data_IF_327478896579
#
_entry.id   IF_327478896579
#
_cell.length_a   1.000
_cell.length_b   1.000
_cell.length_c   1.000
_cell.angle_alpha   90.00
_cell.angle_beta   90.00
_cell.angle_gamma   90.00
#
_symmetry.space_group_name_H-M   'P 1'
#
loop_
_entity.id
_entity.type
_entity.pdbx_description
1 polymer ?
#
# COMPACT_ATOMS: atom_id res chain seq x y z
N UNK A 1 -4.92 10.34 -7.80
CA UNK A 1 -5.23 11.24 -7.21
C UNK A 1 -4.35 11.90 -6.08
N UNK A 2 -3.78 11.47 -5.01
CA UNK A 2 -2.99 11.71 -4.24
C UNK A 2 -1.50 12.07 -4.32
N UNK A 3 -1.02 11.40 -5.62
CA UNK A 3 -0.08 12.16 -6.45
C UNK A 3 0.02 13.77 -6.87
N UNK A 4 -1.45 13.79 -7.38
CA UNK A 4 -2.02 15.43 -7.91
C UNK A 4 -1.57 16.14 -7.10
N UNK A 5 -2.41 16.01 -5.42
CA UNK A 5 -2.51 16.57 -4.77
C UNK A 5 -0.96 16.66 -3.86
N UNK A 6 -0.16 15.62 -3.93
CA UNK A 6 1.81 16.15 -3.56
C UNK A 6 2.01 17.26 -4.71
N UNK A 7 2.14 17.21 -6.11
CA UNK A 7 2.70 17.94 -6.70
C UNK A 7 1.95 19.23 -6.57
N UNK A 8 0.69 19.76 -5.95
CA UNK A 8 0.37 20.83 -5.79
C UNK A 8 0.75 21.64 -4.26
N UNK A 9 0.76 20.88 -3.37
CA UNK A 9 1.17 20.87 -2.17
C UNK A 9 3.31 21.50 -2.01
N UNK A 10 3.99 20.84 -3.07
CA UNK A 10 5.12 21.40 -3.48
C UNK A 10 4.97 22.46 -4.05
N UNK A 11 4.26 22.84 -5.20
CA UNK A 11 4.00 24.05 -5.37
C UNK A 11 3.46 25.54 -4.86
N UNK A 12 2.43 24.87 -3.84
CA UNK A 12 2.17 25.72 -2.96
C UNK A 12 2.99 26.05 -1.62
N UNK A 13 3.94 25.24 -1.23
CA UNK A 13 4.99 25.62 -0.15
C UNK A 13 5.85 26.48 -0.68
N UNK A 14 6.46 26.19 -2.26
CA UNK A 14 7.53 27.33 -3.19
C UNK A 14 7.05 28.04 -2.79
N UNK A 15 5.85 28.48 -3.61
CA UNK A 15 4.82 30.17 -3.12
C UNK A 15 4.66 30.47 -2.77
N UNK A 16 4.74 29.94 -1.14
CA UNK A 16 4.31 30.58 0.01
C UNK A 16 5.36 30.94 0.66
N UNK A 17 6.37 30.16 0.62
CA UNK A 17 8.04 30.23 0.88
C UNK A 17 8.47 31.59 0.12
N UNK A 18 8.26 31.47 -1.31
CA UNK A 18 9.36 32.88 -2.43
C UNK A 18 8.04 34.03 -1.80
N UNK A 19 6.95 34.04 -1.58
CA UNK A 19 6.12 35.07 -0.96
C UNK A 19 6.65 35.68 0.23
N UNK A 20 7.01 34.64 1.72
CA UNK A 20 7.77 35.18 2.94
C UNK A 20 8.78 35.65 2.99
N UNK A 21 9.74 35.14 1.81
CA UNK A 21 11.52 35.75 1.45
C UNK A 21 11.21 36.69 1.35
N UNK A 22 10.35 37.53 0.25
CA UNK A 22 10.02 38.54 -0.45
C UNK A 22 9.97 39.67 0.71
N UNK A 23 9.01 39.34 1.25
CA UNK A 23 8.50 40.15 2.67
C UNK A 23 9.61 40.55 3.88
N UNK A 24 10.66 39.27 3.97
CA UNK A 24 11.58 39.78 4.83
C UNK A 24 12.66 40.22 4.29
N UNK A 25 13.03 40.19 2.85
CA UNK A 25 14.09 41.05 2.18
C UNK A 25 13.84 42.10 2.24
N UNK A 26 12.47 42.49 1.75
CA UNK A 26 12.01 43.86 1.84
C UNK A 26 12.31 44.79 3.49
N UNK A 27 12.14 43.81 4.86
CA UNK A 27 12.52 44.73 6.13
C UNK A 27 14.31 44.64 6.37
N UNK A 28 14.42 43.53 5.57
CA UNK A 28 16.15 43.52 6.57
C UNK A 28 17.38 43.87 5.50
N UNK A 29 16.73 44.09 4.18
CA UNK A 29 18.13 44.92 3.03
C UNK A 29 18.84 43.56 2.62
N UNK A 30 18.88 42.85 3.38
CA UNK A 30 19.50 41.23 2.56
C UNK A 30 19.27 40.59 1.80
N UNK A 31 20.22 40.20 0.66
CA UNK A 31 19.81 39.68 -0.31
C UNK A 31 19.66 37.71 -0.21
N UNK A 32 18.75 37.68 0.14
CA UNK A 32 17.96 36.30 0.70
C UNK A 32 17.99 35.57 -0.38
N UNK A 33 18.26 34.29 -0.85
CA UNK A 33 18.83 33.35 -1.97
C UNK A 33 17.17 32.96 -1.98
N UNK A 34 16.42 33.02 -3.16
CA UNK A 34 15.22 32.45 -2.74
C UNK A 34 15.25 31.05 -3.48
N UNK A 35 14.48 30.85 -2.31
CA UNK A 35 14.56 28.96 -1.82
C UNK A 35 13.69 28.03 -3.78
N UNK A 36 14.44 27.47 -4.19
CA UNK A 36 13.85 26.47 -5.55
C UNK A 36 13.26 25.39 -5.11
N UNK A 37 12.50 25.34 -5.85
CA UNK A 37 11.42 23.87 -6.20
C UNK A 37 12.44 23.02 -6.06
N UNK A 38 13.21 22.70 -6.78
CA UNK A 38 14.65 21.49 -6.32
C UNK A 38 14.93 21.36 -4.76
N UNK A 39 15.15 22.41 -4.27
CA UNK A 39 15.43 22.18 -2.56
C UNK A 39 14.48 21.97 -1.98
N UNK A 40 13.16 21.99 -2.11
CA UNK A 40 11.40 21.66 -1.38
C UNK A 40 11.47 20.01 -1.82
N UNK A 41 11.70 19.90 -3.12
CA UNK A 41 11.84 18.73 -3.82
C UNK A 41 12.69 17.40 -3.31
N UNK A 42 13.75 17.89 -3.07
CA UNK A 42 15.19 17.86 -2.36
C UNK A 42 14.69 17.11 -1.09
N UNK A 43 14.39 18.00 -0.19
CA UNK A 43 13.29 18.03 1.28
C UNK A 43 12.63 16.70 1.36
N UNK A 44 12.10 16.76 0.42
CA UNK A 44 10.59 15.85 0.36
C UNK A 44 10.93 14.21 -0.14
N UNK A 45 11.88 14.47 -0.72
CA UNK A 45 12.80 12.66 -0.97
C UNK A 45 14.21 12.80 -0.14
N UNK A 46 13.97 13.02 1.20
CA UNK A 46 14.54 12.76 2.02
C UNK A 46 16.38 13.34 2.15
N UNK A 47 16.24 13.93 1.02
CA UNK A 47 18.04 14.30 0.74
C UNK A 47 18.29 15.93 1.10
N UNK A 48 19.85 15.60 1.89
CA UNK A 48 20.22 16.57 2.39
C UNK A 48 20.23 18.19 1.17
N UNK A 49 19.86 18.82 1.63
CA UNK A 49 19.99 20.98 1.23
C UNK A 49 20.88 21.48 1.60
N UNK A 50 21.32 22.06 1.13
CA UNK A 50 22.53 23.27 1.68
C UNK A 50 21.98 24.97 1.48
N UNK A 51 20.62 24.67 2.15
CA UNK A 51 19.99 26.34 2.48
C UNK A 51 19.33 26.32 3.76
N UNK A 52 20.06 26.78 4.28
CA UNK A 52 19.27 27.15 6.23
C UNK A 52 18.69 28.66 5.85
N UNK A 53 17.31 28.66 6.25
CA UNK A 53 17.07 29.49 6.28
C UNK A 53 17.38 30.46 7.66
N UNK A 54 17.16 31.87 7.46
CA UNK A 54 18.27 32.63 8.14
C UNK A 54 16.85 33.11 9.75
N UNK A 55 15.81 33.40 8.95
CA UNK A 55 14.68 34.01 9.84
C UNK A 55 13.79 32.90 10.73
N UNK A 56 13.48 33.14 11.80
CA UNK A 56 12.63 32.42 12.34
C UNK A 56 11.30 31.92 12.19
N UNK A 57 11.06 32.82 11.49
CA UNK A 57 9.52 32.00 10.78
C UNK A 57 10.06 31.57 9.33
N UNK A 58 10.77 31.55 8.63
CA UNK A 58 10.84 30.69 7.67
C UNK A 58 11.85 28.70 8.20
N UNK A 59 12.33 28.88 8.92
CA UNK A 59 12.80 28.36 10.07
C UNK A 59 11.65 27.04 10.59
N UNK A 60 10.62 27.78 11.09
CA UNK A 60 9.61 27.00 11.35
C UNK A 60 8.80 26.25 9.48
N UNK A 61 8.83 27.01 9.03
CA UNK A 61 8.34 26.48 8.00
C UNK A 61 9.26 25.55 7.27
N UNK A 62 10.43 25.58 7.44
CA UNK A 62 11.18 24.71 7.28
C UNK A 62 11.07 23.23 7.57
N UNK A 63 10.75 23.05 8.90
CA UNK A 63 10.80 21.99 9.99
C UNK A 63 9.34 21.84 9.94
N UNK A 64 8.15 22.30 9.81
CA UNK A 64 7.26 21.70 9.53
C UNK A 64 6.67 20.92 8.07
N UNK A 65 7.81 21.63 7.28
CA UNK A 65 7.45 21.09 5.98
C UNK A 65 8.35 19.49 6.05
N UNK A 66 9.68 19.70 6.48
CA UNK A 66 10.57 18.37 7.05
C UNK A 66 9.86 17.16 7.81
N UNK A 67 9.10 17.92 8.86
CA UNK A 67 8.26 16.97 9.46
C UNK A 67 7.35 16.06 8.63
N UNK A 68 6.15 16.76 7.61
CA UNK A 68 5.00 16.74 7.05
C UNK A 68 5.89 15.58 5.74
N UNK A 69 7.23 15.98 5.49
CA UNK A 69 8.18 15.00 4.68
C UNK A 69 7.96 13.28 4.87
N UNK A 70 9.01 13.70 6.31
CA UNK A 70 9.08 12.47 6.86
C UNK A 70 7.83 11.56 6.87
N UNK A 71 6.73 12.22 7.85
CA UNK A 71 5.19 11.52 7.91
C UNK A 71 5.05 11.03 6.88
N UNK A 72 4.97 11.43 5.28
CA UNK A 72 4.76 11.09 4.16
C UNK A 72 5.30 10.19 3.62
N UNK A 73 6.41 9.95 3.79
CA UNK A 73 7.63 8.72 3.50
C UNK A 73 7.40 7.53 4.53
N UNK A 74 7.18 7.72 6.04
CA UNK A 74 6.63 7.06 6.82
C UNK A 74 5.33 6.04 6.12
N UNK A 75 4.22 6.90 5.82
CA UNK A 75 3.16 6.32 5.90
C UNK A 75 2.98 5.40 3.85
N UNK A 76 4.28 5.98 3.31
CA UNK A 76 4.65 5.30 1.56
C UNK A 76 5.25 4.02 2.51
N UNK A 77 6.20 4.26 2.97
CA UNK A 77 6.78 2.93 3.50
C UNK A 77 6.49 1.59 3.70
N UNK A 78 5.18 2.09 5.19
CA UNK A 78 4.42 0.96 5.51
C UNK A 78 3.31 0.77 5.00
N UNK A 79 2.45 1.44 3.85
CA UNK A 79 1.61 0.79 2.99
C UNK A 79 2.66 -0.20 2.04
N UNK A 80 3.79 0.34 1.15
CA UNK A 80 4.84 -0.80 0.66
C UNK A 80 5.33 -1.76 0.99
N UNK A 81 5.96 -1.67 2.24
CA UNK A 81 5.97 -2.76 3.13
C UNK A 81 4.85 -3.63 3.33
N UNK A 82 3.43 -3.27 3.78
CA UNK A 82 2.25 -3.94 3.78
C UNK A 82 2.22 -4.65 2.38
N UNK A 83 1.76 -3.83 0.92
CA UNK A 83 2.00 -4.37 0.00
C UNK A 83 2.75 -5.66 -0.36
N UNK A 84 4.17 -5.76 0.38
CA UNK A 84 4.99 -6.58 -0.52
C UNK A 84 5.28 -7.92 0.96
N UNK A 85 4.54 -7.62 1.71
CA UNK A 85 4.64 -8.76 3.36
C UNK A 85 3.44 -9.37 2.69
N UNK A 86 2.07 -8.52 2.89
CA UNK A 86 1.05 -9.63 2.13
C UNK A 86 0.47 -8.92 0.97
N UNK A 87 0.98 -9.81 -0.58
CA UNK A 87 0.00 -9.13 -1.28
C UNK A 87 -1.27 -9.37 -1.17
N UNK A 88 -2.02 -8.54 -1.44
CA UNK A 88 -3.28 -8.66 -1.33
C UNK A 88 -3.58 -10.00 -2.27
N UNK A 89 -4.43 -11.08 -1.42
CA UNK A 89 -4.57 -12.21 -1.67
C UNK A 89 -5.59 -12.33 -2.94
N UNK A 90 -5.30 -12.58 -3.99
CA UNK A 90 -6.10 -12.88 -5.08
C UNK A 90 -7.42 -12.59 -4.61
N UNK A 91 -8.56 -11.90 -4.73
CA UNK A 91 -10.04 -12.05 -4.71
C UNK A 91 -10.48 -13.69 -4.38
N UNK A 92 -10.37 -13.84 -3.39
CA UNK A 92 -10.91 -14.95 -3.10
C UNK A 92 -11.90 -16.14 -3.52
N UNK A 93 -12.23 -16.85 -4.56
CA UNK A 93 -13.07 -17.31 -4.93
C UNK A 93 -14.59 -17.10 -3.92
N UNK A 94 -15.63 -16.47 -4.11
CA UNK A 94 -16.59 -16.19 -3.07
C UNK A 94 -17.54 -17.01 -3.79
N UNK A 95 -17.55 -17.39 -4.70
CA UNK A 95 -18.87 -17.94 -5.70
C UNK A 95 -18.88 -19.13 -6.43
N UNK A 96 -19.42 -19.93 -6.49
CA UNK A 96 -19.66 -21.47 -7.47
C UNK A 96 -19.17 -20.69 -8.39
N UNK A 97 -19.70 -19.91 -8.85
CA UNK A 97 -19.66 -19.64 -10.28
C UNK A 97 -18.22 -18.89 -10.90
N UNK A 98 -17.67 -18.04 -10.02
CA UNK A 98 -16.18 -17.96 -10.09
C UNK A 98 -14.94 -19.09 -9.88
N UNK A 99 -15.49 -20.05 -8.99
CA UNK A 99 -14.57 -21.33 -8.50
C UNK A 99 -14.86 -22.00 -10.37
N UNK A 100 -15.89 -22.31 -10.83
CA UNK A 100 -15.81 -22.74 -12.25
C UNK A 100 -15.38 -21.75 -13.29
N UNK A 101 -15.26 -21.17 -13.55
CA UNK A 101 -14.65 -19.76 -14.55
C UNK A 101 -13.17 -20.08 -14.09
N UNK A 102 -12.82 -20.11 -12.60
CA UNK A 102 -11.64 -20.34 -12.52
C UNK A 102 -10.68 -21.06 -13.27
N UNK A 103 -10.85 -22.17 -13.67
CA UNK A 103 -10.80 -23.58 -14.25
C UNK A 103 -9.90 -24.57 -12.95
N UNK A 104 -9.89 -23.86 -11.75
CA UNK A 104 -9.41 -24.87 -10.70
C UNK A 104 -10.21 -25.96 -10.27
N UNK A 105 -9.14 -27.06 -10.34
CA UNK A 105 -9.72 -28.23 -9.73
C UNK A 105 -10.24 -28.35 -8.07
N UNK A 106 -11.40 -28.48 -7.85
CA UNK A 106 -12.11 -28.62 -6.51
C UNK A 106 -11.30 -30.19 -5.98
N UNK A 107 -10.28 -30.11 -4.83
CA UNK A 107 -10.13 -30.99 -3.69
C UNK A 107 -10.64 -31.31 -2.99
N UNK A 108 -11.28 -32.16 -2.68
CA UNK A 108 -12.22 -32.96 -1.29
C UNK A 108 -11.24 -33.96 -0.51
N UNK A 109 -11.37 -33.78 0.87
CA UNK A 109 -11.22 -34.69 1.64
C UNK A 109 -12.20 -36.27 1.37
N UNK A 110 -12.08 -37.04 1.86
CA UNK A 110 -13.19 -38.50 1.62
C UNK A 110 -14.12 -38.25 2.60
N UNK A 111 -14.32 -37.03 3.45
CA UNK A 111 -14.63 -37.26 5.04
C UNK A 111 -16.17 -35.64 4.23
N UNK A 112 -15.08 -34.77 3.20
CA UNK A 112 -16.26 -33.95 3.12
C UNK A 112 -17.15 -34.16 1.82
N UNK A 113 -16.40 -35.00 1.18
CA UNK A 113 -17.61 -35.62 0.17
C UNK A 113 -18.65 -36.50 0.38
N UNK A 114 -18.41 -37.19 1.57
CA UNK A 114 -19.07 -38.18 2.60
C UNK A 114 -20.57 -36.90 3.11
N UNK A 115 -20.08 -35.69 3.47
CA UNK A 115 -21.46 -34.74 3.45
C UNK A 115 -21.90 -34.09 2.30
N UNK A 116 -21.50 -33.49 1.55
CA UNK A 116 -21.79 -33.20 0.08
C UNK A 116 -22.84 -33.95 -0.56
N UNK A 117 -22.27 -35.51 -1.00
CA UNK A 117 -22.57 -36.45 -1.51
C UNK A 117 -24.32 -36.82 -0.90
N UNK A 118 -24.32 -36.30 0.95
CA UNK A 118 -25.40 -36.48 1.51
C UNK A 118 -26.46 -35.52 1.22
N UNK A 119 -25.71 -34.04 0.70
CA UNK A 119 -26.45 -32.84 0.76
C UNK A 119 -26.70 -32.39 -0.64
N UNK A 120 -25.91 -32.78 -1.55
CA UNK A 120 -25.72 -32.55 -3.17
C UNK A 120 -26.98 -32.85 -4.05
N UNK A 121 -28.43 -32.83 -3.32
CA UNK A 121 -29.40 -33.41 -4.22
C UNK A 121 -30.20 -32.18 -4.62
N UNK A 122 -30.52 -31.72 -4.01
CA UNK A 122 -31.35 -30.54 -4.75
C UNK A 122 -30.84 -29.33 -5.38
N UNK A 123 -29.34 -29.12 -5.60
CA UNK A 123 -29.09 -27.65 -6.92
C UNK A 123 -28.03 -28.50 -7.62
N UNK A 124 -29.00 -27.97 -8.82
CA UNK A 124 -28.59 -28.60 -10.18
C UNK A 124 -26.93 -28.03 -10.49
N UNK A 125 -26.55 -27.12 -10.15
CA UNK A 125 -25.55 -26.26 -10.62
C UNK A 125 -24.53 -26.79 -9.88
N UNK A 126 -24.52 -27.60 -8.75
CA UNK A 126 -22.97 -27.76 -7.41
C UNK A 126 -22.51 -29.25 -8.57
N UNK A 127 -23.88 -30.10 -8.72
CA UNK A 127 -22.86 -31.41 -9.44
C UNK A 127 -22.55 -31.65 -10.65
N UNK A 128 -22.58 -30.58 -11.50
CA UNK A 128 -21.21 -30.25 -12.47
C UNK A 128 -20.03 -29.54 -11.76
N UNK A 129 -19.57 -28.81 -11.26
CA UNK A 129 -18.61 -28.57 -10.19
C UNK A 129 -18.12 -29.64 -9.66
N UNK A 130 -18.81 -30.60 -8.88
CA UNK A 130 -18.45 -31.58 -8.18
C UNK A 130 -17.99 -32.52 -9.43
N UNK A 131 -18.23 -32.79 -10.37
CA UNK A 131 -18.35 -34.11 -11.25
C UNK A 131 -16.73 -33.74 -11.43
N UNK A 132 -16.24 -32.97 -11.40
CA UNK A 132 -14.17 -32.74 -11.80
C UNK A 132 -13.88 -32.52 -10.61
N UNK A 133 -14.01 -33.25 -9.15
CA UNK A 133 -13.47 -33.17 -7.91
C UNK A 133 -12.02 -34.39 -8.22
N UNK A 134 -10.79 -33.93 -7.46
CA UNK A 134 -9.84 -34.51 -7.23
C UNK A 134 -9.62 -34.95 -5.69
N UNK A 135 -9.68 -36.32 -5.50
CA UNK A 135 -9.25 -36.72 -4.22
C UNK A 135 -8.36 -36.09 -3.25
N UNK A 136 -8.31 -35.36 -2.27
CA UNK A 136 -7.23 -35.09 -1.87
C UNK A 136 -6.51 -36.48 -1.12
N UNK A 137 -5.38 -36.73 -0.95
CA UNK A 137 -5.04 -37.90 -0.30
C UNK A 137 -4.03 -36.74 1.01
N UNK A 138 -4.81 -37.23 2.20
CA UNK A 138 -4.43 -36.11 3.30
C UNK A 138 -3.19 -35.85 3.26
N UNK A 139 -1.69 -36.69 2.92
CA UNK A 139 -0.33 -36.63 3.41
C UNK A 139 0.64 -35.98 2.35
N UNK A 140 -0.29 -35.48 1.38
CA UNK A 140 0.30 -33.99 0.79
C UNK A 140 -0.58 -32.86 0.83
N UNK A 141 -1.69 -32.93 1.48
CA UNK A 141 -2.55 -31.71 1.86
C UNK A 141 -2.47 -31.08 2.91
N UNK A 142 -1.94 -31.96 4.24
CA UNK A 142 -0.97 -31.46 5.20
C UNK A 142 0.19 -30.41 5.28
N UNK A 143 1.00 -31.19 4.73
CA UNK A 143 2.22 -30.59 4.29
C UNK A 143 1.86 -28.97 4.15
N UNK A 144 0.96 -29.23 2.45
CA UNK A 144 0.37 -27.54 1.71
C UNK A 144 0.02 -26.70 2.88
N UNK A 145 -0.93 -27.01 3.66
CA UNK A 145 -1.39 -25.96 4.33
C UNK A 145 -0.41 -26.12 5.27
N UNK A 146 0.16 -26.74 6.09
CA UNK A 146 1.41 -26.33 7.29
C UNK A 146 1.89 -25.25 6.62
N UNK A 147 2.84 -25.11 5.64
CA UNK A 147 3.19 -24.66 5.00
C UNK A 147 2.65 -23.22 5.36
N UNK A 148 1.23 -22.91 4.76
CA UNK A 148 0.54 -21.85 4.74
C UNK A 148 -0.13 -21.50 6.22
N UNK A 149 -0.13 -22.09 7.16
CA UNK A 149 -0.18 -21.89 8.24
C UNK A 149 1.25 -21.49 9.26
N UNK A 150 2.31 -21.83 8.92
CA UNK A 150 3.71 -21.43 9.59
C UNK A 150 4.36 -19.90 9.05
N UNK A 151 3.51 -19.88 7.75
CA UNK A 151 3.32 -18.06 7.61
C UNK A 151 2.77 -17.32 8.03
N UNK A 152 1.49 -17.56 9.22
CA UNK A 152 0.62 -16.94 9.80
C UNK A 152 1.12 -16.24 10.75
N UNK A 153 1.80 -17.12 11.53
CA UNK A 153 2.57 -16.89 13.39
C UNK A 153 3.86 -16.26 13.53
N UNK A 154 4.33 -15.87 12.20
CA UNK A 154 5.54 -14.67 12.29
C UNK A 154 5.41 -13.41 11.56
N UNK A 155 4.26 -13.19 11.93
CA UNK A 155 3.87 -11.66 11.70
C UNK A 155 3.06 -11.66 12.88
#
# INVERSE_FOLDING_TARGET
TIWLGLVVTIILIVVVTSVMTRFISMKDRTPCRAPTLLNYYGMFVNISVPVTPDSGYLKTVFILWALFSLNLSSMYQQKLSSFLTHPSLERGIKTPIELRDSGLSVCLTPEALRYVSAQTFQDVQLKHIFNSYVICELQNGLDKMAYMMKYKNVT
#
